data_IF_225274780649
#
_entry.id   IF_225274780649
#
_cell.length_a   1.000
_cell.length_b   1.000
_cell.length_c   1.000
_cell.angle_alpha   90.00
_cell.angle_beta   90.00
_cell.angle_gamma   90.00
#
_symmetry.space_group_name_H-M   'P 1'
#
loop_
_entity.id
_entity.type
_entity.pdbx_description
1 polymer ?
#
# COMPACT_ATOMS: atom_id res chain seq x y z
N UNK A 1 12.99 -2.51 -15.76
CA UNK A 1 12.28 -2.59 -15.46
C UNK A 1 11.05 -2.83 -15.59
N UNK A 2 11.54 -3.41 -15.96
CA UNK A 2 10.07 -3.25 -15.82
C UNK A 2 9.16 -3.48 -16.24
N UNK A 3 8.92 -3.65 -16.46
CA UNK A 3 8.13 -3.63 -16.67
C UNK A 3 6.99 -3.86 -17.06
N UNK A 4 6.98 -3.99 -16.94
CA UNK A 4 6.00 -4.39 -17.04
C UNK A 4 5.59 -3.96 -17.29
N UNK A 5 5.67 -4.01 -18.27
CA UNK A 5 4.68 -3.03 -18.86
C UNK A 5 3.55 -3.53 -19.66
N UNK A 6 3.74 -4.80 -20.01
CA UNK A 6 2.53 -5.85 -20.69
C UNK A 6 1.03 -5.61 -20.30
N UNK A 7 1.15 -5.82 -18.47
CA UNK A 7 -0.26 -5.73 -18.22
C UNK A 7 -0.94 -4.53 -17.96
N UNK A 8 -2.02 -5.05 -17.52
CA UNK A 8 -2.56 -3.51 -16.34
C UNK A 8 -2.14 -3.65 -15.03
N UNK A 9 -1.19 -4.53 -14.30
CA UNK A 9 -0.95 -4.59 -12.91
C UNK A 9 1.01 -4.30 -13.35
N UNK A 10 1.10 -3.94 -12.37
CA UNK A 10 2.54 -3.95 -11.83
C UNK A 10 2.64 -4.09 -10.55
N UNK A 11 3.98 -4.83 -9.88
CA UNK A 11 4.22 -5.47 -8.78
C UNK A 11 5.23 -3.97 -8.22
N UNK A 12 4.62 -3.97 -6.51
CA UNK A 12 5.64 -3.70 -5.50
C UNK A 12 6.19 -4.49 -4.63
N UNK A 13 7.36 -4.17 -4.63
CA UNK A 13 8.34 -4.94 -3.38
C UNK A 13 8.81 -4.35 -2.38
N UNK A 14 8.51 -4.08 -1.55
CA UNK A 14 8.78 -3.58 -0.30
C UNK A 14 9.06 -4.55 0.81
N UNK A 15 10.23 -3.91 1.93
CA UNK A 15 10.36 -4.47 3.30
C UNK A 15 10.11 -4.22 4.02
N UNK A 16 9.13 -4.79 4.84
CA UNK A 16 8.58 -3.48 6.24
C UNK A 16 9.37 -4.95 7.39
N UNK A 17 9.38 -3.74 8.57
CA UNK A 17 9.35 -4.78 9.66
C UNK A 17 8.34 -5.92 10.18
N UNK A 18 9.07 -7.21 10.80
CA UNK A 18 7.79 -7.98 10.56
C UNK A 18 6.99 -7.74 12.24
N UNK A 19 6.83 -7.09 12.83
CA UNK A 19 5.70 -6.91 13.60
C UNK A 19 4.99 -5.65 13.00
N UNK A 20 5.37 -4.64 12.53
CA UNK A 20 4.26 -3.99 11.50
C UNK A 20 3.75 -4.71 10.94
N UNK A 21 3.90 -5.73 10.20
CA UNK A 21 3.33 -6.04 9.29
C UNK A 21 1.97 -7.17 9.53
N UNK A 22 2.36 -7.48 11.01
CA UNK A 22 1.94 -8.45 11.42
C UNK A 22 0.16 -7.75 12.27
N UNK A 23 0.86 -6.48 12.66
CA UNK A 23 -0.06 -5.38 13.79
C UNK A 23 -0.47 -4.79 12.51
N UNK A 24 -0.30 -4.58 11.13
CA UNK A 24 -1.18 -3.31 10.35
C UNK A 24 -2.28 -4.83 9.38
N UNK A 25 -1.50 -5.71 9.66
CA UNK A 25 -2.39 -6.82 8.94
C UNK A 25 -3.97 -7.40 9.39
N UNK A 26 -3.56 -7.01 11.27
CA UNK A 26 -4.59 -7.45 12.06
C UNK A 26 -5.51 -6.07 12.16
N UNK A 27 -4.67 -5.21 12.00
CA UNK A 27 -6.34 -3.83 11.70
C UNK A 27 -6.77 -3.98 10.75
N UNK A 28 -6.12 -4.15 9.65
CA UNK A 28 -6.89 -4.10 8.08
C UNK A 28 -7.67 -5.09 7.98
N UNK A 29 -7.77 -6.21 8.75
CA UNK A 29 -8.51 -7.19 8.77
C UNK A 29 -9.99 -7.16 9.23
N UNK A 30 -9.66 -6.13 10.62
CA UNK A 30 -10.76 -5.64 11.16
C UNK A 30 -11.95 -4.27 10.35
N UNK A 31 -10.98 -3.96 9.46
CA UNK A 31 -11.61 -3.16 8.77
C UNK A 31 -12.14 -3.96 6.86
N UNK A 32 -11.98 -5.50 6.89
CA UNK A 32 -12.23 -5.74 5.92
C UNK A 32 -11.41 -5.63 4.87
N UNK A 33 -10.06 -5.49 5.15
CA UNK A 33 -8.90 -4.92 3.90
C UNK A 33 -7.82 -6.13 3.98
N UNK A 34 -6.87 -6.13 3.22
CA UNK A 34 -5.80 -6.66 2.99
C UNK A 34 -4.58 -5.94 2.70
N UNK A 35 -3.61 -6.28 2.80
CA UNK A 35 -2.19 -5.43 2.65
C UNK A 35 -2.76 -4.82 1.39
N UNK A 36 -2.32 -5.26 0.00
CA UNK A 36 -2.69 -4.99 -1.19
C UNK A 36 -3.62 -3.91 -0.92
N UNK A 37 -5.17 -4.12 -0.51
CA UNK A 37 -5.96 -3.40 -0.85
C UNK A 37 -5.78 -2.44 -0.40
N UNK A 38 -4.89 -1.98 1.11
CA UNK A 38 -4.56 -0.96 1.68
C UNK A 38 -3.68 0.20 0.99
N UNK A 39 -2.94 -0.67 0.48
CA UNK A 39 -1.78 -0.01 -0.45
C UNK A 39 -2.10 0.56 -1.73
N UNK A 40 -3.24 -0.30 -2.83
CA UNK A 40 -4.01 0.63 -2.91
C UNK A 40 -4.61 1.58 -3.03
N UNK A 41 -5.71 1.68 -2.30
CA UNK A 41 -5.92 2.33 -1.42
C UNK A 41 -5.04 3.93 -1.20
N UNK A 42 -4.16 3.92 -0.20
CA UNK A 42 -3.29 4.93 0.04
C UNK A 42 -2.68 5.14 -1.44
N UNK A 43 -2.54 4.41 -2.10
CA UNK A 43 -1.36 5.26 -3.00
C UNK A 43 -2.11 5.99 -4.43
N UNK A 44 -3.67 5.61 -3.99
CA UNK A 44 -4.81 6.64 -4.89
C UNK A 44 -4.68 7.59 -4.42
N UNK A 45 -4.62 7.59 -3.30
CA UNK A 45 -4.58 8.98 -2.25
C UNK A 45 -3.57 9.88 -2.40
N UNK A 46 -2.44 9.26 -2.64
CA UNK A 46 -1.19 10.23 -2.90
C UNK A 46 -1.09 10.45 -4.15
N UNK A 47 -1.67 10.05 -5.30
CA UNK A 47 -2.10 10.50 -6.91
C UNK A 47 -3.56 11.76 -6.27
N UNK A 48 -4.38 11.35 -5.96
CA UNK A 48 -5.43 12.71 -5.56
C UNK A 48 -4.99 13.90 -5.02
N UNK A 49 -4.25 14.01 -4.07
CA UNK A 49 -3.73 15.28 -3.11
C UNK A 49 -2.43 15.76 -3.44
N UNK A 50 -1.88 14.31 -4.50
CA UNK A 50 -0.43 15.58 -4.96
C UNK A 50 0.91 15.14 -3.99
N UNK A 51 0.49 14.65 -2.71
CA UNK A 51 1.18 14.34 -2.06
C UNK A 51 0.82 13.60 -0.78
N UNK A 52 1.31 13.59 0.46
CA UNK A 52 0.96 12.54 1.81
C UNK A 52 -0.36 13.00 2.02
N UNK A 53 -1.38 12.15 2.24
CA UNK A 53 -2.79 12.25 2.85
C UNK A 53 -2.22 12.38 3.96
N UNK A 54 -1.46 12.78 5.27
CA UNK A 54 -1.38 12.73 6.07
C UNK A 54 0.38 13.48 6.76
N UNK A 55 0.03 13.73 7.44
CA UNK A 55 1.50 14.58 7.70
C UNK A 55 2.57 13.36 8.37
N UNK A 56 3.55 13.98 8.26
CA UNK A 56 4.44 12.95 9.10
C UNK A 56 5.43 13.94 9.62
N UNK A 57 5.94 12.84 10.81
CA UNK A 57 6.76 13.72 11.81
C UNK A 57 7.85 13.02 12.09
#
# INVERSE_FOLDING_TARGET
MQAATYGKSAEIRSRIEPDLKKQSTEVLADLGLDLSGAIRLFLRQVVEVGGLPFEVR
#
